data_IF_902602973054
#
_entry.id   IF_902602973054
#
_cell.length_a   1.000
_cell.length_b   1.000
_cell.length_c   1.000
_cell.angle_alpha   90.00
_cell.angle_beta   90.00
_cell.angle_gamma   90.00
#
_symmetry.space_group_name_H-M   'P 1'
#
loop_
_entity.id
_entity.type
_entity.pdbx_description
1 polymer ?
#
# COMPACT_ATOMS: atom_id res chain seq x y z
N UNK A 1 -5.51 -0.39 14.63
CA UNK A 1 -6.39 -1.31 13.90
C UNK A 1 -7.44 -2.01 15.37
N UNK A 2 -8.91 -2.44 14.95
CA UNK A 2 -10.03 -2.58 16.21
C UNK A 2 -9.18 -3.45 17.21
N UNK A 3 -9.45 -3.34 18.31
CA UNK A 3 -9.20 -3.96 19.68
C UNK A 3 -9.38 -5.56 18.94
N UNK A 4 -10.39 -6.33 19.02
CA UNK A 4 -10.69 -7.45 18.59
C UNK A 4 -9.69 -7.84 17.55
N UNK A 5 -9.05 -6.99 16.63
CA UNK A 5 -7.76 -8.18 15.64
C UNK A 5 -6.74 -7.82 16.40
N UNK A 6 -6.11 -6.98 17.32
CA UNK A 6 -4.40 -7.02 17.81
C UNK A 6 -4.15 -8.06 18.18
N UNK A 7 -4.74 -9.15 18.17
CA UNK A 7 -4.11 -10.29 18.92
C UNK A 7 -3.89 -11.52 17.78
N UNK A 8 -4.68 -11.51 17.10
CA UNK A 8 -4.57 -12.01 15.41
C UNK A 8 -3.51 -11.62 14.51
N UNK A 9 -2.99 -10.50 14.65
CA UNK A 9 -1.85 -9.97 13.92
C UNK A 9 -0.66 -10.24 14.45
N UNK A 10 -0.15 -10.10 15.57
CA UNK A 10 1.04 -11.04 16.10
C UNK A 10 1.56 -12.27 15.33
N UNK A 11 3.01 -12.04 14.95
CA UNK A 11 4.10 -12.56 14.02
C UNK A 11 3.33 -13.04 12.78
N UNK A 12 2.04 -12.17 12.32
CA UNK A 12 1.89 -12.64 10.96
C UNK A 12 2.53 -11.77 9.96
N UNK A 13 2.50 -12.39 8.90
CA UNK A 13 2.80 -11.82 7.57
C UNK A 13 1.27 -11.26 7.02
N UNK A 14 1.21 -10.24 6.99
CA UNK A 14 0.20 -9.31 6.18
C UNK A 14 0.03 -8.58 5.11
N UNK A 15 -0.81 -9.16 3.56
CA UNK A 15 -1.16 -8.24 2.53
C UNK A 15 -1.88 -6.77 2.48
N UNK A 16 -2.03 -5.80 2.29
CA UNK A 16 -3.10 -4.85 2.67
C UNK A 16 -3.53 -4.56 0.83
N UNK A 17 -4.66 -4.92 0.64
CA UNK A 17 -5.41 -4.96 -0.72
C UNK A 17 -5.90 -3.37 -1.26
N UNK A 18 -5.45 -3.06 -1.60
CA UNK A 18 -6.14 -1.46 -2.42
C UNK A 18 -6.50 -1.23 -4.16
N UNK A 19 -7.04 -0.70 -4.11
CA UNK A 19 -7.41 -0.30 -5.61
C UNK A 19 -5.99 0.36 -6.80
N UNK A 20 -5.93 1.62 -5.60
CA UNK A 20 -4.90 2.20 -6.70
C UNK A 20 -3.49 2.95 -5.74
N UNK A 21 -2.54 2.54 -6.12
CA UNK A 21 -1.49 3.46 -4.66
C UNK A 21 -1.57 4.65 -5.86
N UNK A 22 -1.62 5.92 -4.88
CA UNK A 22 -1.14 6.90 -5.20
C UNK A 22 0.28 7.31 -4.72
N UNK A 23 0.38 8.62 -3.70
CA UNK A 23 1.42 8.88 -3.07
C UNK A 23 1.60 7.40 -1.80
N UNK A 24 1.05 6.98 -1.76
CA UNK A 24 1.55 5.73 -1.03
C UNK A 24 0.78 6.27 0.72
N UNK A 25 0.02 7.64 1.16
CA UNK A 25 0.18 7.83 2.52
C UNK A 25 -0.73 7.03 3.03
N UNK A 26 -1.90 6.36 2.51
CA UNK A 26 -2.86 5.66 2.91
C UNK A 26 -2.00 4.11 3.60
N UNK A 27 -1.62 3.47 2.30
CA UNK A 27 -0.65 2.67 2.48
C UNK A 27 0.39 2.51 3.85
N UNK A 28 1.16 3.78 3.70
CA UNK A 28 1.90 3.84 4.54
C UNK A 28 0.92 3.91 6.26
N UNK A 29 0.38 4.33 6.35
CA UNK A 29 -0.71 4.86 7.55
C UNK A 29 -1.17 3.31 7.87
N UNK A 30 -1.70 2.78 7.19
CA UNK A 30 -2.26 0.80 7.20
C UNK A 30 -0.76 -0.11 7.36
N UNK A 31 0.07 0.57 6.74
CA UNK A 31 1.61 -0.66 7.23
C UNK A 31 1.94 -0.22 8.68
N UNK A 32 2.48 1.38 9.07
CA UNK A 32 2.53 1.28 10.12
C UNK A 32 1.38 1.13 11.34
N UNK A 33 0.89 0.99 11.20
CA UNK A 33 -0.65 0.50 12.18
C UNK A 33 -0.09 -0.76 12.44
N UNK A 34 -0.32 -1.79 11.45
CA UNK A 34 -0.31 -2.73 11.23
C UNK A 34 1.32 -3.77 12.22
N UNK A 35 2.02 -3.13 11.40
CA UNK A 35 3.55 -3.32 12.28
C UNK A 35 3.37 -3.22 13.87
N UNK A 36 2.35 -1.79 14.39
CA UNK A 36 2.61 -1.14 15.48
C UNK A 36 1.88 -2.36 16.25
N UNK A 37 1.09 -3.01 15.63
CA UNK A 37 0.12 -4.30 16.35
C UNK A 37 0.59 -5.66 16.37
N UNK A 38 2.01 -5.75 15.96
CA UNK A 38 2.91 -6.79 16.10
C UNK A 38 2.84 -7.45 14.82
N UNK A 39 3.02 -7.20 13.66
CA UNK A 39 2.33 -8.07 12.48
C UNK A 39 4.16 -8.36 12.26
N UNK A 40 4.54 -9.44 11.54
CA UNK A 40 6.02 -9.49 11.21
C UNK A 40 6.25 -8.96 10.00
N UNK A 41 5.82 -8.89 9.13
CA UNK A 41 5.74 -8.11 7.33
C UNK A 41 4.23 -7.23 7.58
N UNK A 42 4.56 -6.64 6.41
CA UNK A 42 3.21 -5.97 5.45
C UNK A 42 3.88 -5.68 4.48
N UNK A 43 2.71 -6.04 3.36
CA UNK A 43 3.11 -5.72 2.04
C UNK A 43 2.01 -5.23 1.26
N UNK A 44 1.98 -4.71 0.46
CA UNK A 44 0.96 -3.95 -0.32
C UNK A 44 0.39 -4.74 -1.86
N UNK A 45 -0.33 -4.93 -2.28
CA UNK A 45 -1.01 -5.18 -3.39
C UNK A 45 -2.08 -4.55 -4.12
N UNK A 46 -1.85 -3.69 -5.00
CA UNK A 46 -2.46 -3.02 -5.64
C UNK A 46 -3.02 -2.67 -6.97
N UNK A 47 -4.14 -2.67 -7.26
CA UNK A 47 -4.55 -2.51 -9.19
C UNK A 47 -3.97 -2.12 -10.09
N UNK A 48 -3.54 -0.51 -9.36
CA UNK A 48 -2.77 0.29 -9.98
C UNK A 48 -1.82 1.19 -9.14
N UNK A 49 -0.76 1.73 -10.11
CA UNK A 49 -0.37 3.16 -9.50
C UNK A 49 -0.20 4.12 -10.06
N UNK A 50 -0.35 5.80 -9.45
CA UNK A 50 0.11 6.19 -10.72
C UNK A 50 1.02 7.17 -10.28
N UNK A 51 1.77 7.12 -11.95
CA UNK A 51 3.07 7.49 -12.01
C UNK A 51 3.43 9.16 -11.20
N UNK A 52 4.68 8.54 -10.71
CA UNK A 52 5.22 9.85 -10.38
C UNK A 52 5.56 11.23 -10.74
N UNK A 53 5.67 12.41 -10.35
CA UNK A 53 5.69 13.56 -11.86
C UNK A 53 6.80 13.22 -12.42
N UNK A 54 7.99 12.25 -11.85
CA UNK A 54 8.79 12.78 -13.29
C UNK A 54 9.38 10.95 -13.09
N UNK A 55 8.29 9.99 -13.48
CA UNK A 55 8.39 8.97 -13.36
C UNK A 55 8.40 8.67 -15.35
N UNK A 56 9.52 8.31 -15.56
CA UNK A 56 9.79 7.90 -16.82
C UNK A 56 8.50 7.70 -17.94
N UNK A 57 8.21 6.76 -17.45
CA UNK A 57 6.90 6.54 -18.35
C UNK A 57 5.71 7.15 -18.39
N UNK A 58 5.79 8.20 -17.58
CA UNK A 58 4.72 9.35 -17.39
C UNK A 58 5.01 10.35 -18.92
N UNK A 59 6.34 10.09 -19.21
CA UNK A 59 6.70 11.21 -20.51
C UNK A 59 6.31 10.52 -21.84
N UNK A 60 5.85 9.19 -22.04
CA UNK A 60 5.68 7.92 -23.02
C UNK A 60 4.13 8.88 -23.31
N UNK A 61 4.15 9.91 -24.26
CA UNK A 61 2.91 10.36 -24.03
C UNK A 61 1.68 9.40 -25.36
N UNK A 62 0.76 9.59 -24.61
CA UNK A 62 -0.13 8.87 -26.02
C UNK A 62 -0.37 10.24 -26.75
N UNK A 63 0.21 10.32 -28.05
CA UNK A 63 -0.08 10.89 -28.82
C UNK A 63 -1.53 10.88 -29.34
N UNK A 64 -2.33 11.32 -28.97
CA UNK A 64 -3.64 11.73 -29.60
C UNK A 64 -3.45 11.93 -31.40
N UNK A 65 -3.77 10.46 -31.90
CA UNK A 65 -4.62 11.37 -33.45
C UNK A 65 -5.40 12.41 -33.57
#
# INVERSE_FOLDING_TARGET
VAPGWAARLVGKHIVVIDDVLTSGATLDACTASLLRAGAASVQALVLARVPAPDDPERQIGVQPD
#
